data_IF_773168077907
#
_entry.id   IF_773168077907
#
_cell.length_a   1.000
_cell.length_b   1.000
_cell.length_c   1.000
_cell.angle_alpha   90.00
_cell.angle_beta   90.00
_cell.angle_gamma   90.00
#
_symmetry.space_group_name_H-M   'P 1'
#
loop_
_entity.id
_entity.type
_entity.pdbx_description
1 polymer ?
#
# COMPACT_ATOMS: atom_id res chain seq x y z
N UNK A 1 1.32 12.38 12.27
CA UNK A 1 0.18 13.31 11.46
C UNK A 1 -0.91 13.34 12.08
N UNK A 2 -1.27 14.74 12.24
CA UNK A 2 -2.30 15.24 12.40
C UNK A 2 -4.03 14.36 12.03
N UNK A 3 -4.88 13.65 12.40
CA UNK A 3 -5.89 12.86 11.50
C UNK A 3 -7.00 13.30 10.95
N UNK A 4 -7.12 14.65 11.58
CA UNK A 4 -8.72 15.54 11.37
C UNK A 4 -7.48 16.18 10.36
N UNK A 5 -6.50 17.14 10.47
CA UNK A 5 -6.05 18.21 9.52
C UNK A 5 -4.99 17.79 8.13
N UNK A 6 -4.36 16.51 8.65
CA UNK A 6 -3.80 16.01 7.49
C UNK A 6 -2.21 16.68 7.99
N UNK A 7 -1.83 17.44 8.59
CA UNK A 7 -0.58 18.11 9.33
C UNK A 7 0.34 17.45 9.42
N UNK A 8 1.45 17.37 8.97
CA UNK A 8 2.71 16.44 9.79
C UNK A 8 3.06 17.12 11.07
N UNK A 9 3.39 16.28 11.73
CA UNK A 9 3.56 16.67 12.80
C UNK A 9 5.26 16.12 13.14
N UNK A 10 5.60 15.49 12.97
CA UNK A 10 7.30 14.47 12.79
C UNK A 10 7.29 14.01 11.59
N UNK A 11 8.30 13.42 10.93
CA UNK A 11 8.35 12.96 10.12
C UNK A 11 10.40 11.96 10.25
N UNK A 12 10.17 10.69 11.02
CA UNK A 12 11.24 10.13 11.44
C UNK A 12 11.88 8.92 10.39
N UNK A 13 13.16 9.19 9.65
CA UNK A 13 13.79 7.84 9.91
C UNK A 13 14.50 7.56 10.57
N UNK A 14 14.65 6.07 11.08
CA UNK A 14 15.59 5.07 11.62
C UNK A 14 15.82 3.88 10.80
N UNK A 15 17.07 3.52 11.28
CA UNK A 15 18.10 4.13 12.11
C UNK A 15 18.33 5.60 11.65
N UNK A 16 19.19 6.25 12.29
CA UNK A 16 19.92 7.77 12.19
C UNK A 16 20.97 7.83 12.67
N UNK A 17 21.62 8.94 12.34
CA UNK A 17 23.03 9.25 12.42
C UNK A 17 23.00 10.54 13.55
N UNK A 18 24.35 10.80 14.38
CA UNK A 18 24.38 12.00 15.00
C UNK A 18 24.91 13.16 14.08
N UNK A 19 23.84 14.19 13.81
CA UNK A 19 24.12 14.98 12.92
C UNK A 19 25.28 16.10 13.36
N UNK A 20 25.53 15.87 14.95
CA UNK A 20 26.75 17.03 15.45
C UNK A 20 28.27 16.34 14.86
N UNK A 21 28.71 15.08 13.93
CA UNK A 21 29.55 14.57 13.40
C UNK A 21 29.85 15.10 12.08
N UNK A 22 28.91 15.79 11.65
CA UNK A 22 28.74 16.32 10.29
C UNK A 22 29.40 17.71 10.48
N UNK A 23 28.34 18.42 11.36
CA UNK A 23 29.28 19.62 12.27
C UNK A 23 30.45 20.36 12.82
N UNK A 24 31.00 19.38 13.61
CA UNK A 24 32.20 18.74 14.07
C UNK A 24 33.19 18.71 13.25
N UNK A 25 32.98 18.16 12.34
CA UNK A 25 34.39 17.34 11.29
C UNK A 25 34.00 15.70 11.69
N UNK A 26 34.28 15.05 10.96
CA UNK A 26 33.99 13.68 10.72
C UNK A 26 35.47 12.83 10.47
N UNK A 27 36.31 11.94 10.72
CA UNK A 27 37.33 11.44 10.84
C UNK A 27 36.79 10.54 9.07
N UNK A 28 37.79 10.34 8.06
CA UNK A 28 37.36 9.03 7.09
C UNK A 28 37.27 7.61 7.64
N UNK A 29 37.21 6.97 8.64
CA UNK A 29 37.04 5.91 9.41
C UNK A 29 35.26 6.08 9.66
N UNK A 30 35.20 6.96 10.42
CA UNK A 30 33.66 7.52 10.55
C UNK A 30 32.89 7.50 9.91
N UNK A 31 33.35 8.29 8.41
CA UNK A 31 32.31 8.47 7.78
C UNK A 31 32.27 6.95 6.68
N UNK A 32 33.17 6.19 6.21
CA UNK A 32 33.21 4.83 6.50
C UNK A 32 32.13 4.06 6.81
N UNK A 33 32.34 4.02 8.36
CA UNK A 33 31.61 3.32 8.79
C UNK A 33 29.85 3.56 8.49
N UNK A 34 29.32 4.92 8.87
CA UNK A 34 28.30 5.16 8.28
C UNK A 34 28.07 5.23 7.10
N UNK A 35 28.84 4.87 6.28
CA UNK A 35 28.44 4.43 4.20
C UNK A 35 28.16 3.66 4.19
N UNK A 36 28.91 2.40 5.15
CA UNK A 36 29.09 1.34 4.58
C UNK A 36 28.02 0.16 5.78
N UNK A 37 27.27 0.65 6.48
CA UNK A 37 26.48 0.43 7.64
C UNK A 37 25.09 0.00 6.69
N UNK A 38 25.23 -1.56 6.54
CA UNK A 38 23.90 -2.61 6.24
C UNK A 38 22.75 -1.66 6.28
N UNK A 39 22.78 -1.29 8.10
CA UNK A 39 21.48 -0.60 8.36
C UNK A 39 20.75 0.43 7.60
N UNK A 40 21.87 1.32 7.13
CA UNK A 40 21.84 2.26 5.43
C UNK A 40 21.24 3.95 6.84
N UNK A 41 22.08 4.37 8.02
CA UNK A 41 21.21 5.48 8.62
C UNK A 41 22.08 6.86 7.63
N UNK A 42 22.46 6.68 6.75
CA UNK A 42 22.12 8.13 5.79
C UNK A 42 20.87 7.96 4.59
N UNK A 43 20.63 6.76 5.05
CA UNK A 43 19.02 7.26 3.65
C UNK A 43 17.81 7.11 4.41
N UNK A 44 16.95 8.37 3.69
CA UNK A 44 15.96 8.57 3.81
C UNK A 44 15.01 7.88 3.67
N UNK A 45 14.26 7.32 4.34
CA UNK A 45 13.53 6.50 4.16
C UNK A 45 12.04 6.73 3.51
N UNK A 46 11.71 8.01 3.48
CA UNK A 46 10.72 8.73 3.05
C UNK A 46 10.75 9.03 1.20
N UNK A 47 12.00 8.96 1.07
CA UNK A 47 12.23 9.05 -0.50
C UNK A 47 12.46 7.64 -1.44
N UNK A 48 11.77 6.51 -0.51
CA UNK A 48 11.74 5.63 -0.76
C UNK A 48 10.64 4.31 -1.51
N UNK A 49 10.43 4.33 -2.89
CA UNK A 49 9.23 3.96 -3.17
C UNK A 49 9.03 2.60 -2.43
N UNK A 50 7.72 1.82 -1.85
CA UNK A 50 7.41 0.93 -1.22
C UNK A 50 6.35 0.30 -1.85
N UNK A 51 6.15 -1.04 -1.92
CA UNK A 51 5.19 -1.96 -1.99
C UNK A 51 3.86 -1.47 -1.02
N UNK A 52 2.86 -0.68 -1.75
CA UNK A 52 2.13 -0.32 -0.30
C UNK A 52 1.32 -1.78 0.18
N UNK A 53 1.55 -2.69 -0.67
CA UNK A 53 0.42 -3.66 -0.45
C UNK A 53 -0.97 -3.33 0.45
N UNK A 54 -1.50 -4.04 1.41
CA UNK A 54 -3.13 -3.82 1.97
C UNK A 54 -3.78 -2.21 2.34
N UNK A 55 -2.28 -1.42 2.17
CA UNK A 55 -2.80 -0.11 3.10
C UNK A 55 -3.16 0.52 1.56
N UNK A 56 -3.07 0.06 0.26
CA UNK A 56 -3.16 0.68 -0.80
C UNK A 56 -5.01 0.70 -1.01
N UNK A 57 -5.68 0.02 -0.16
CA UNK A 57 -7.14 -0.95 -0.15
C UNK A 57 -8.17 0.02 0.00
N UNK A 58 -8.25 0.84 0.58
CA UNK A 58 -8.92 1.96 1.23
C UNK A 58 -8.74 3.17 -0.24
N UNK A 59 -7.81 3.68 -0.80
CA UNK A 59 -7.45 4.28 -1.93
C UNK A 59 -8.34 3.59 -2.73
N UNK A 60 -7.89 2.19 -3.34
CA UNK A 60 -8.49 2.15 -4.51
C UNK A 60 -10.06 1.98 -4.22
N UNK A 61 -10.71 1.73 -3.07
CA UNK A 61 -11.98 2.16 -2.74
C UNK A 61 -12.21 3.32 -2.62
N UNK A 62 -11.94 4.32 -2.69
CA UNK A 62 -12.05 5.30 -2.65
C UNK A 62 -12.38 6.04 -4.17
N UNK A 63 -11.45 6.23 -4.50
CA UNK A 63 -11.39 6.07 -6.44
C UNK A 63 -12.48 5.65 -6.86
N UNK A 64 -12.92 3.80 -6.64
CA UNK A 64 -13.85 3.21 -7.37
C UNK A 64 -15.50 3.72 -6.66
N UNK A 65 -15.32 4.71 -5.49
CA UNK A 65 -16.31 5.33 -5.36
C UNK A 65 -16.79 6.66 -5.70
N UNK A 66 -15.65 7.64 -5.83
CA UNK A 66 -15.41 8.55 -6.35
C UNK A 66 -16.13 8.72 -7.23
N UNK A 67 -15.46 8.35 -8.71
CA UNK A 67 -15.87 7.58 -9.86
C UNK A 67 -16.92 7.10 -10.41
N UNK A 68 -17.87 6.68 -9.30
CA UNK A 68 -19.04 5.51 -9.34
C UNK A 68 -19.13 4.53 -10.15
N UNK A 69 -17.77 4.05 -10.39
CA UNK A 69 -17.26 2.65 -10.89
C UNK A 69 -17.95 1.84 -9.80
N UNK A 70 -17.82 1.91 -8.50
CA UNK A 70 -18.66 1.37 -7.73
C UNK A 70 -19.32 2.36 -6.45
N UNK A 71 -20.49 1.46 -6.04
CA UNK A 71 -21.61 2.10 -4.57
C UNK A 71 -21.07 1.30 -3.55
N UNK A 72 -21.29 1.58 -2.44
CA UNK A 72 -21.54 0.95 -1.01
C UNK A 72 -22.17 -0.34 -1.05
N UNK A 73 -23.34 -0.26 -1.95
CA UNK A 73 -23.77 -1.80 -2.42
C UNK A 73 -23.35 -2.85 -3.16
N UNK A 74 -22.43 -2.12 -4.26
CA UNK A 74 -21.90 -2.85 -5.18
C UNK A 74 -21.57 -4.03 -4.71
N UNK A 75 -21.75 -5.05 -4.95
CA UNK A 75 -20.89 -6.85 -4.52
C UNK A 75 -20.74 -7.53 -6.01
N UNK A 76 -19.54 -8.61 -5.54
CA UNK A 76 -18.86 -8.91 -6.41
C UNK A 76 -19.79 -10.63 -5.85
N UNK A 77 -19.18 -11.54 -6.77
CA UNK A 77 -20.06 -13.10 -6.35
C UNK A 77 -18.63 -13.63 -6.99
N UNK A 78 -18.05 -14.12 -5.92
CA UNK A 78 -17.15 -15.51 -5.74
C UNK A 78 -17.43 -15.95 -4.21
N UNK A 79 -16.22 -16.96 -4.67
CA UNK A 79 -16.12 -17.85 -3.23
C UNK A 79 -14.67 -18.50 -3.28
N UNK A 80 -14.15 -18.98 -2.06
CA UNK A 80 -12.99 -19.63 -1.52
C UNK A 80 -12.06 -18.30 -1.70
N UNK A 81 -10.90 -18.98 -2.04
CA UNK A 81 -9.78 -18.12 -1.70
C UNK A 81 -9.06 -17.71 -2.99
N UNK A 82 -9.69 -18.22 -3.91
CA UNK A 82 -9.03 -17.51 -5.48
C UNK A 82 -9.87 -17.21 -6.49
N UNK A 83 -9.73 -16.56 -6.96
CA UNK A 83 -10.50 -16.28 -8.03
C UNK A 83 -9.74 -15.84 -9.61
N UNK A 84 -10.02 -15.68 -10.77
CA UNK A 84 -9.50 -15.10 -11.73
C UNK A 84 -10.50 -14.84 -12.57
N UNK A 85 -10.59 -13.70 -13.61
CA UNK A 85 -11.04 -13.20 -14.37
C UNK A 85 -12.16 -14.03 -15.44
N UNK A 86 -10.64 -14.86 -16.09
CA UNK A 86 -11.62 -15.97 -17.72
C UNK A 86 -10.23 -16.68 -17.61
N UNK A 87 -9.80 -17.83 -18.49
CA UNK A 87 -9.48 -18.50 -19.04
C UNK A 87 -7.80 -18.22 -19.36
N UNK A 88 -7.94 -16.89 -19.85
CA UNK A 88 -7.18 -16.72 -20.35
C UNK A 88 -5.88 -15.93 -19.77
N UNK A 89 -6.07 -16.10 -18.09
CA UNK A 89 -5.40 -16.07 -17.06
C UNK A 89 -4.18 -17.32 -16.57
N UNK A 90 -4.71 -18.22 -17.57
CA UNK A 90 -3.98 -19.60 -17.61
C UNK A 90 -3.97 -19.78 -16.03
N UNK A 91 -2.63 -20.37 -15.24
CA UNK A 91 -3.07 -20.54 -13.68
C UNK A 91 -2.47 -19.80 -13.29
N UNK A 92 -3.03 -17.87 -13.35
CA UNK A 92 -2.39 -17.35 -12.31
C UNK A 92 -4.11 -17.13 -11.90
N UNK A 93 -3.98 -16.74 -10.45
CA UNK A 93 -4.95 -16.24 -9.70
C UNK A 93 -4.94 -15.19 -8.55
N UNK A 94 -6.04 -14.31 -8.43
CA UNK A 94 -5.80 -13.51 -7.32
C UNK A 94 -6.54 -14.12 -6.00
N UNK A 95 -5.64 -14.21 -5.06
CA UNK A 95 -5.72 -15.00 -3.79
C UNK A 95 -6.04 -14.23 -2.74
N UNK A 96 -7.11 -14.39 -1.55
CA UNK A 96 -7.20 -13.63 -0.06
C UNK A 96 -7.01 -14.42 1.01
N UNK A 97 -6.43 -14.53 1.81
CA UNK A 97 -5.94 -14.96 2.81
C UNK A 97 -6.79 -15.29 3.78
N UNK A 98 -8.58 -14.87 3.79
CA UNK A 98 -9.26 -15.30 4.42
C UNK A 98 -10.87 -15.58 3.23
N UNK A 99 -11.45 -16.25 3.75
CA UNK A 99 -12.54 -16.35 3.13
C UNK A 99 -13.87 -16.30 4.44
N UNK A 100 -14.60 -15.24 4.42
CA UNK A 100 -15.50 -15.00 5.28
C UNK A 100 -17.07 -15.03 4.69
N UNK A 101 -18.16 -15.06 5.06
CA UNK A 101 -19.40 -15.40 4.80
C UNK A 101 -20.20 -13.62 4.56
N UNK A 102 -21.19 -13.76 4.24
CA UNK A 102 -21.90 -12.20 3.66
C UNK A 102 -21.80 -11.65 2.81
N UNK A 103 -21.98 -10.48 2.62
CA UNK A 103 -21.60 -9.88 1.45
C UNK A 103 -20.56 -9.30 1.17
N UNK A 104 -20.17 -9.14 -0.45
CA UNK A 104 -18.33 -9.34 -1.20
C UNK A 104 -18.84 -7.47 -1.35
N UNK A 105 -18.83 -6.88 -0.39
CA UNK A 105 -18.73 -5.38 -0.49
C UNK A 105 -17.60 -4.45 0.02
N UNK A 106 -17.77 -3.29 -0.33
CA UNK A 106 -16.22 -2.85 -0.37
C UNK A 106 -15.95 -2.48 1.03
N UNK A 107 -17.03 -2.47 2.40
CA UNK A 107 -16.72 -2.64 3.56
C UNK A 107 -16.57 -3.60 4.13
N UNK A 108 -16.67 -4.84 3.95
CA UNK A 108 -16.35 -6.15 4.18
C UNK A 108 -15.50 -6.42 3.76
N UNK A 109 -15.03 -5.92 2.50
CA UNK A 109 -14.28 -6.04 1.34
C UNK A 109 -12.73 -5.62 2.66
N UNK A 110 -12.82 -4.25 2.99
CA UNK A 110 -11.60 -3.35 4.12
C UNK A 110 -11.84 -4.25 5.25
N UNK A 111 -12.02 -4.45 6.13
CA UNK A 111 -12.57 -5.10 7.29
C UNK A 111 -11.83 -6.66 7.16
N UNK A 112 -11.67 -7.41 6.04
CA UNK A 112 -11.42 -8.87 5.78
C UNK A 112 -10.04 -8.40 4.64
N UNK A 113 -9.93 -7.61 4.05
CA UNK A 113 -8.46 -7.33 3.60
C UNK A 113 -8.48 -8.01 2.16
N UNK A 114 -9.75 -8.07 1.72
CA UNK A 114 -9.98 -8.80 0.72
C UNK A 114 -9.57 -8.28 -0.78
N UNK A 115 -8.72 -9.01 -1.27
CA UNK A 115 -7.52 -8.61 -2.23
C UNK A 115 -8.72 -9.29 -3.54
N UNK A 116 -9.42 -10.42 -3.62
CA UNK A 116 -10.70 -10.46 -4.87
C UNK A 116 -11.39 -9.10 -4.96
N UNK A 117 -12.21 -8.90 -4.02
CA UNK A 117 -12.59 -7.59 -4.18
C UNK A 117 -12.11 -6.13 -4.74
N UNK A 118 -10.79 -6.20 -4.35
CA UNK A 118 -10.42 -5.12 -4.91
C UNK A 118 -9.31 -5.14 -6.26
N UNK A 119 -9.21 -6.37 -6.44
CA UNK A 119 -8.79 -6.33 -8.22
C UNK A 119 -10.02 -6.62 -9.19
N UNK A 120 -11.19 -6.80 -8.97
CA UNK A 120 -12.31 -6.77 -9.71
C UNK A 120 -12.48 -5.09 -9.34
N UNK A 121 -12.44 -4.39 -8.67
CA UNK A 121 -12.73 -3.05 -8.30
C UNK A 121 -11.84 -2.31 -8.58
N UNK A 122 -10.32 -2.18 -9.08
CA UNK A 122 -9.32 -2.13 -10.14
C UNK A 122 -9.72 -2.11 -11.32
N UNK A 123 -10.05 -3.67 -11.85
CA UNK A 123 -10.52 -4.28 -12.85
C UNK A 123 -12.11 -2.97 -13.96
N UNK A 124 -12.96 -2.28 -12.90
CA UNK A 124 -14.20 -1.73 -13.35
C UNK A 124 -13.47 -0.01 -13.33
N UNK A 125 -12.73 0.36 -12.53
CA UNK A 125 -12.30 1.31 -12.89
C UNK A 125 -11.60 1.63 -13.91
N UNK A 126 -10.71 0.67 -14.11
CA UNK A 126 -9.97 0.52 -15.59
C UNK A 126 -8.07 1.27 -15.23
N UNK A 127 -7.26 1.34 -15.98
CA UNK A 127 -5.98 1.89 -16.08
C UNK A 127 -6.07 3.17 -16.18
N UNK A 128 -7.09 3.91 -17.55
CA UNK A 128 -6.99 5.48 -17.51
C UNK A 128 -7.26 6.04 -16.40
N UNK A 129 -8.60 6.11 -15.76
CA UNK A 129 -8.98 6.27 -14.58
C UNK A 129 -8.21 6.10 -12.94
N UNK A 130 -7.58 4.78 -13.17
CA UNK A 130 -6.48 4.80 -12.04
C UNK A 130 -5.40 5.34 -11.52
N UNK A 131 -4.94 5.48 -13.09
CA UNK A 131 -3.72 6.58 -13.10
C UNK A 131 -3.60 8.18 -13.19
N UNK A 132 -4.92 8.72 -13.40
CA UNK A 132 -4.96 10.09 -13.69
C UNK A 132 -5.31 10.38 -11.99
#
# INVERSE_FOLDING_TARGET
MNPTTGELLATVSTPSYNSNDFVLGMTSEKWDELNNDESKPLYNRFLQSYCPGSTFKPITGAIGLTTGKITTDTTFNYSGLKWQKDSSWGNDYVTTLTAYSGAKNVANAIIHSDNIFFAQTAMQIGKETFCS
#
